data_IF_515957446521
#
_entry.id   IF_515957446521
#
_cell.length_a   1.000
_cell.length_b   1.000
_cell.length_c   1.000
_cell.angle_alpha   90.00
_cell.angle_beta   90.00
_cell.angle_gamma   90.00
#
_symmetry.space_group_name_H-M   'P 1'
#
loop_
_entity.id
_entity.type
_entity.pdbx_description
1 polymer ?
#
# COMPACT_ATOMS: atom_id res chain seq x y z
N UNK A 1 48.21 37.64 -10.21
CA UNK A 1 47.77 36.84 -9.27
C UNK A 1 46.10 36.97 -8.93
N UNK A 2 45.51 36.88 -9.90
CA UNK A 2 44.12 37.06 -9.81
C UNK A 2 43.28 35.78 -10.81
N UNK A 3 43.89 35.51 -11.44
CA UNK A 3 43.46 34.38 -12.48
C UNK A 3 43.61 33.28 -12.06
N UNK A 4 44.17 32.76 -11.14
CA UNK A 4 44.21 31.64 -10.75
C UNK A 4 43.45 31.13 -9.47
N UNK A 5 43.04 32.46 -9.03
CA UNK A 5 41.65 32.59 -7.86
C UNK A 5 40.30 31.98 -8.30
N UNK A 6 39.90 32.74 -9.67
CA UNK A 6 38.71 32.53 -10.20
C UNK A 6 38.39 31.09 -10.80
N UNK A 7 39.41 30.79 -10.91
CA UNK A 7 39.14 29.02 -11.97
C UNK A 7 39.02 28.07 -10.51
N UNK A 8 39.77 28.21 -10.14
CA UNK A 8 39.54 27.42 -8.24
C UNK A 8 38.38 27.66 -7.88
N UNK A 9 37.18 28.87 -8.00
CA UNK A 9 35.75 29.37 -7.51
C UNK A 9 34.76 27.99 -8.52
N UNK A 10 35.54 28.12 -9.50
CA UNK A 10 34.88 27.39 -10.83
C UNK A 10 34.45 25.88 -10.48
N UNK A 11 35.64 25.04 -10.57
CA UNK A 11 35.58 23.85 -9.59
C UNK A 11 35.09 23.42 -8.72
N UNK A 12 35.17 24.98 -7.59
CA UNK A 12 33.94 24.16 -6.13
C UNK A 12 32.52 24.28 -6.27
N UNK A 13 32.23 24.74 -7.47
CA UNK A 13 30.92 24.94 -7.58
C UNK A 13 30.07 23.89 -8.47
N UNK A 14 30.69 22.87 -9.12
CA UNK A 14 30.40 21.54 -9.73
C UNK A 14 30.55 20.34 -8.69
N UNK A 15 30.47 20.34 -6.92
CA UNK A 15 30.65 19.50 -6.46
C UNK A 15 28.42 19.64 -6.63
N UNK A 16 28.54 18.94 -7.88
CA UNK A 16 26.71 18.31 -8.02
C UNK A 16 26.30 17.16 -6.86
N UNK A 17 25.82 18.06 -5.96
CA UNK A 17 24.44 17.49 -5.08
C UNK A 17 23.89 16.49 -5.30
N UNK A 18 24.02 15.62 -6.13
CA UNK A 18 23.83 13.87 -6.50
C UNK A 18 23.87 13.14 -4.67
N UNK A 19 23.24 13.99 -4.01
CA UNK A 19 22.73 12.83 -2.30
C UNK A 19 22.72 11.42 -3.23
N UNK A 20 24.09 10.96 -3.44
CA UNK A 20 23.76 9.33 -3.45
C UNK A 20 23.50 8.46 -2.21
N UNK A 21 21.91 7.99 -2.98
CA UNK A 21 21.08 7.04 -2.38
C UNK A 21 22.40 6.26 -1.40
N UNK A 22 22.36 6.05 -0.59
CA UNK A 22 23.19 4.53 -0.16
C UNK A 22 22.40 3.14 -0.10
N UNK A 23 23.27 1.93 -0.40
CA UNK A 23 22.33 1.44 -0.75
C UNK A 23 21.70 0.84 0.56
N UNK A 24 22.42 0.97 1.77
CA UNK A 24 21.49 0.57 3.09
C UNK A 24 20.05 1.02 2.92
N UNK A 25 19.88 2.85 2.27
CA UNK A 25 18.72 3.09 2.40
C UNK A 25 17.73 2.31 0.76
N UNK A 26 18.11 2.06 0.28
CA UNK A 26 17.68 1.01 -1.27
C UNK A 26 16.98 -0.04 -0.37
N UNK A 27 17.73 -0.99 0.13
CA UNK A 27 17.86 -1.94 0.98
C UNK A 27 16.65 -2.10 1.66
N UNK A 28 16.53 -0.60 2.91
CA UNK A 28 15.63 -0.88 3.78
C UNK A 28 13.73 -0.40 3.47
N UNK A 29 14.30 0.47 1.92
CA UNK A 29 12.86 0.42 1.51
C UNK A 29 12.39 -0.63 0.57
N UNK A 30 13.38 -1.14 0.01
CA UNK A 30 12.72 -3.02 -0.35
C UNK A 30 12.43 -3.76 0.46
N UNK A 31 12.84 -3.80 1.71
CA UNK A 31 12.53 -4.46 2.94
C UNK A 31 11.27 -4.45 3.34
N UNK A 32 10.64 -2.75 3.35
CA UNK A 32 9.63 -1.84 3.95
C UNK A 32 8.54 -2.78 2.69
N UNK A 33 8.44 -2.74 1.46
CA UNK A 33 7.94 -3.39 0.25
C UNK A 33 7.18 -4.84 0.86
N UNK A 34 8.54 -5.80 0.81
CA UNK A 34 8.44 -7.29 1.43
C UNK A 34 7.31 -7.17 2.29
N UNK A 35 7.66 -6.03 4.02
CA UNK A 35 6.78 -6.74 4.90
C UNK A 35 5.87 -5.96 4.98
N UNK A 36 5.48 -5.15 4.16
CA UNK A 36 3.80 -5.00 4.09
C UNK A 36 3.31 -5.73 3.15
N UNK A 37 3.40 -6.31 2.14
CA UNK A 37 2.90 -7.44 1.32
C UNK A 37 2.82 -9.04 2.17
N UNK A 38 3.74 -9.04 3.11
CA UNK A 38 3.96 -10.37 3.39
C UNK A 38 2.87 -9.95 4.79
N UNK A 39 2.66 -8.90 5.37
CA UNK A 39 1.57 -7.92 6.02
C UNK A 39 0.03 -8.23 5.31
N UNK A 40 -0.31 -8.24 3.84
CA UNK A 40 -1.14 -8.53 3.15
C UNK A 40 -1.43 -9.76 2.84
N UNK A 41 -0.45 -10.62 2.52
CA UNK A 41 -0.44 -12.27 2.60
C UNK A 41 -1.63 -12.79 3.78
N UNK A 42 -0.58 -12.33 5.13
CA UNK A 42 -1.32 -12.67 6.56
C UNK A 42 -2.43 -12.55 6.37
N UNK A 43 -2.89 -11.55 6.47
CA UNK A 43 -4.23 -11.02 6.26
C UNK A 43 -5.07 -11.93 5.32
N UNK A 44 -4.70 -11.98 4.34
CA UNK A 44 -5.86 -12.82 3.30
C UNK A 44 -5.56 -14.26 3.82
N UNK A 45 -4.62 -15.07 4.36
CA UNK A 45 -4.89 -16.18 4.81
C UNK A 45 -5.56 -16.90 6.41
N UNK A 46 -5.90 -15.02 7.21
CA UNK A 46 -6.11 -15.43 7.82
C UNK A 46 -7.63 -15.38 7.55
N UNK A 47 -7.97 -14.62 7.01
CA UNK A 47 -9.22 -14.32 6.03
C UNK A 47 -10.26 -15.85 5.59
N UNK A 48 -9.24 -16.25 4.76
CA UNK A 48 -9.17 -17.50 4.12
C UNK A 48 -9.24 -19.14 5.10
N UNK A 49 -9.01 -18.83 6.44
CA UNK A 49 -9.17 -20.01 7.65
C UNK A 49 -10.20 -19.38 8.09
N UNK A 50 -10.62 -18.46 8.14
CA UNK A 50 -12.13 -18.03 8.78
C UNK A 50 -12.99 -18.57 8.06
N UNK A 51 -13.22 -18.46 6.76
CA UNK A 51 -14.12 -18.78 5.66
C UNK A 51 -14.01 -20.25 5.67
N UNK A 52 -13.16 -21.17 6.16
CA UNK A 52 -13.53 -22.74 6.44
C UNK A 52 -15.05 -22.88 7.11
N UNK A 53 -15.54 -22.39 8.06
CA UNK A 53 -16.42 -22.59 8.88
C UNK A 53 -15.90 -22.51 10.09
N UNK A 54 -15.15 -23.12 10.67
CA UNK A 54 -14.65 -23.61 12.00
C UNK A 54 -14.25 -21.91 13.09
N UNK A 55 -14.89 -21.04 12.28
CA UNK A 55 -14.95 -20.02 13.19
C UNK A 55 -16.10 -18.84 12.85
N UNK A 56 -16.73 -18.63 14.15
CA UNK A 56 -17.40 -17.06 13.89
C UNK A 56 -17.25 -15.88 13.87
N UNK A 57 -17.27 -15.11 12.63
CA UNK A 57 -17.31 -14.14 12.82
C UNK A 57 -17.87 -12.94 12.23
N UNK A 58 -18.14 -11.55 12.67
CA UNK A 58 -19.02 -10.66 12.53
C UNK A 58 -18.83 -9.63 11.39
N UNK A 59 -19.74 -8.41 11.66
CA UNK A 59 -19.53 -7.45 10.63
C UNK A 59 -18.37 -6.55 10.80
N UNK A 60 -17.84 -6.75 12.30
CA UNK A 60 -17.19 -5.63 12.80
C UNK A 60 -16.16 -6.52 12.57
N UNK A 61 -15.60 -7.22 11.95
CA UNK A 61 -14.54 -8.40 12.35
C UNK A 61 -14.16 -7.52 10.61
N UNK A 62 -15.34 -8.58 9.43
CA UNK A 62 -15.02 -7.88 8.33
C UNK A 62 -14.87 -6.39 7.99
N UNK A 63 -15.21 -5.40 8.10
CA UNK A 63 -15.04 -4.09 8.26
C UNK A 63 -13.51 -3.51 8.63
N UNK A 64 -13.09 -4.50 9.89
CA UNK A 64 -11.93 -4.24 10.54
C UNK A 64 -10.43 -5.27 9.47
N UNK A 65 -10.80 -5.89 9.01
CA UNK A 65 -9.56 -6.77 8.04
C UNK A 65 -9.70 -6.35 6.82
N UNK A 66 -10.69 -5.91 6.14
CA UNK A 66 -10.47 -5.20 4.80
C UNK A 66 -9.56 -3.73 5.05
N UNK A 67 -10.35 -2.71 6.16
CA UNK A 67 -8.97 -1.54 6.44
C UNK A 67 -7.93 -2.11 6.73
N UNK A 68 -7.33 -3.07 7.55
CA UNK A 68 -5.86 -3.59 7.73
C UNK A 68 -5.65 -4.33 6.27
N UNK A 69 -6.04 -4.79 5.46
CA UNK A 69 -5.61 -5.64 4.73
C UNK A 69 -5.28 -3.89 3.25
N UNK A 70 -6.46 -3.25 3.14
CA UNK A 70 -6.26 -1.97 2.78
C UNK A 70 -4.75 -1.38 2.62
N UNK A 71 -4.84 -0.87 4.13
CA UNK A 71 -3.75 0.13 4.61
C UNK A 71 -2.17 -1.06 4.01
N UNK A 72 -2.41 -2.24 4.08
CA UNK A 72 -1.04 -3.44 3.91
C UNK A 72 -0.81 -2.96 2.68
N UNK A 73 -1.54 -2.71 1.64
CA UNK A 73 -1.43 -3.13 0.25
C UNK A 73 -0.93 -1.49 -0.24
N UNK A 74 -2.14 -0.64 0.49
CA UNK A 74 -1.60 1.03 0.20
C UNK A 74 0.18 1.10 0.43
N UNK A 75 0.23 0.61 1.65
CA UNK A 75 1.82 0.54 2.02
C UNK A 75 2.45 -0.12 1.17
N UNK A 76 2.57 -1.30 0.94
CA UNK A 76 3.07 -1.72 -0.23
C UNK A 76 3.21 -1.08 -1.80
N UNK A 77 2.33 -0.90 -2.27
CA UNK A 77 2.15 0.29 -3.29
C UNK A 77 3.16 1.52 -3.34
N UNK A 78 3.14 2.77 -2.30
CA UNK A 78 3.43 3.46 -1.91
C UNK A 78 5.38 3.10 -1.39
N UNK A 79 5.92 2.22 -0.83
CA UNK A 79 6.78 2.26 -0.61
C UNK A 79 8.17 1.14 -1.98
N UNK A 80 6.79 0.47 -2.85
CA UNK A 80 7.23 0.45 -4.42
C UNK A 80 7.60 1.69 -5.25
N UNK A 81 6.52 2.28 -5.44
CA UNK A 81 6.50 3.53 -5.92
C UNK A 81 7.58 4.27 -5.40
N UNK A 82 7.84 4.40 -4.52
CA UNK A 82 9.27 5.30 -3.65
C UNK A 82 10.08 4.64 -4.25
N UNK A 83 10.39 3.08 -4.10
CA UNK A 83 11.98 2.67 -4.48
C UNK A 83 12.02 2.93 -6.03
N UNK A 84 10.99 2.63 -6.53
CA UNK A 84 11.21 3.23 -8.31
C UNK A 84 11.45 4.44 -8.60
N UNK A 85 11.13 5.23 -8.05
CA UNK A 85 11.24 6.53 -8.14
C UNK A 85 10.31 7.22 -8.96
N UNK A 86 9.14 6.81 -8.56
CA UNK A 86 7.40 7.23 -8.72
C UNK A 86 6.85 6.66 -9.89
N UNK A 87 7.51 5.67 -10.69
CA UNK A 87 7.49 5.14 -12.01
C UNK A 87 6.19 4.37 -12.04
N UNK A 88 5.70 4.40 -10.69
CA UNK A 88 4.20 3.10 -10.35
C UNK A 88 3.19 4.03 -10.02
N UNK A 89 3.11 5.27 -10.51
CA UNK A 89 1.87 6.64 -9.80
C UNK A 89 0.22 5.70 -10.22
N UNK A 90 0.07 4.96 -11.44
CA UNK A 90 -1.04 4.32 -11.77
C UNK A 90 -1.34 3.67 -10.89
N UNK A 91 -0.79 2.48 -10.11
CA UNK A 91 -1.08 1.85 -9.15
C UNK A 91 -1.86 2.81 -8.11
N UNK A 92 -1.74 3.60 -7.45
CA UNK A 92 -2.55 4.49 -6.66
C UNK A 92 -4.16 4.52 -6.64
N UNK A 93 -4.37 4.79 -8.37
CA UNK A 93 -5.36 5.15 -9.16
C UNK A 93 -6.19 3.77 -9.42
N UNK A 94 -5.34 2.28 -9.51
CA UNK A 94 -5.93 0.96 -9.42
C UNK A 94 -6.53 1.09 -8.16
N UNK A 95 -5.59 0.73 -6.54
CA UNK A 95 -5.60 0.83 -5.31
C UNK A 95 -7.40 1.53 -4.86
N UNK A 96 -7.14 2.62 -5.67
CA UNK A 96 -8.72 3.65 -4.75
C UNK A 96 -9.74 3.32 -5.60
N UNK A 97 -9.65 2.62 -6.91
CA UNK A 97 -10.54 2.23 -7.92
C UNK A 97 -11.19 0.70 -6.98
N UNK A 98 -10.36 -0.05 -6.51
CA UNK A 98 -10.55 -1.54 -6.10
C UNK A 98 -11.41 -1.07 -4.56
N UNK A 99 -10.40 -0.24 -3.59
CA UNK A 99 -10.86 -0.20 -2.40
C UNK A 99 -11.83 0.60 -2.17
N UNK A 100 -12.51 1.22 -2.86
CA UNK A 100 -13.77 2.07 -3.45
C UNK A 100 -14.79 1.10 -3.93
N UNK A 101 -14.67 0.28 -4.78
CA UNK A 101 -15.58 -0.79 -4.89
C UNK A 101 -15.81 -2.29 -3.22
N UNK A 102 -14.66 -2.34 -2.54
CA UNK A 102 -14.39 -2.74 -1.37
C UNK A 102 -15.19 -2.13 -0.49
N UNK A 103 -14.94 -1.18 0.11
CA UNK A 103 -15.80 -0.44 0.55
C UNK A 103 -17.47 -0.07 0.42
N UNK A 104 -17.78 -0.04 -0.49
CA UNK A 104 -19.29 -0.14 -1.02
C UNK A 104 -20.02 -1.75 -0.88
N UNK A 105 -18.89 -2.42 -0.98
CA UNK A 105 -19.40 -3.85 -0.68
C UNK A 105 -19.85 -3.78 0.57
N UNK A 106 -18.99 -3.84 1.15
CA UNK A 106 -19.20 -3.80 3.02
C UNK A 106 -20.09 -3.07 3.47
N UNK A 107 -20.14 -1.65 3.29
CA UNK A 107 -21.38 -1.07 3.85
C UNK A 107 -22.48 -1.30 2.84
N UNK A 108 -22.75 -2.19 2.25
CA UNK A 108 -24.16 -2.87 1.50
C UNK A 108 -24.60 -1.72 1.35
N UNK A 109 -24.07 -1.04 0.01
CA UNK A 109 -24.28 0.14 -0.83
C UNK A 109 -24.24 -0.43 -2.60
N UNK A 110 -24.26 -1.70 -2.45
CA UNK A 110 -23.85 -2.24 -3.70
C UNK A 110 -25.71 -2.70 -4.36
N UNK A 111 -26.12 -2.34 -5.01
CA UNK A 111 -27.54 -2.15 -6.11
C UNK A 111 -27.58 -3.74 -6.49
N UNK A 112 -26.50 -4.28 -6.81
CA UNK A 112 -26.62 -5.70 -7.53
C UNK A 112 -25.70 -6.68 -6.56
N UNK A 113 -25.50 -6.55 -5.36
CA UNK A 113 -24.58 -7.83 -4.65
C UNK A 113 -25.84 -9.07 -4.99
N UNK A 114 -24.88 -10.63 -4.95
CA UNK A 114 -26.07 -11.80 -4.43
C UNK A 114 -26.65 -11.21 -3.00
N UNK A 115 -27.90 -11.52 -2.98
CA UNK A 115 -28.71 -11.19 -1.74
C UNK A 115 -28.71 -12.42 -0.93
N UNK A 116 -27.53 -12.02 -0.22
CA UNK A 116 -27.42 -12.24 1.35
C UNK A 116 -28.51 -11.81 2.20
N UNK A 117 -29.06 -12.97 2.54
CA UNK A 117 -30.88 -13.36 2.65
C UNK A 117 -31.15 -12.12 3.86
N UNK A 118 -32.49 -11.58 3.60
CA UNK A 118 -33.09 -11.06 3.88
C UNK A 118 -34.18 -12.18 5.24
N UNK A 119 -33.64 -12.66 6.09
CA UNK A 119 -33.91 -13.60 6.90
C UNK A 119 -35.30 -12.70 7.34
N UNK A 120 -36.25 -13.20 6.67
CA UNK A 120 -37.84 -12.82 7.71
C UNK A 120 -38.21 -13.62 8.54
N UNK A 121 -37.72 -13.39 9.61
CA UNK A 121 -37.55 -14.09 10.81
C UNK A 121 -38.83 -13.01 11.77
N UNK A 122 -39.84 -12.77 11.51
CA UNK A 122 -40.31 -12.24 12.67
C UNK A 122 -40.51 -13.28 14.24
N UNK A 123 -40.10 -12.67 14.71
CA UNK A 123 -40.67 -13.32 16.16
C UNK A 123 -41.82 -11.89 16.69
#
# INVERSE_FOLDING_TARGET
MNLIKRLGDIFKKKQNNQKLISIRSIFNRFRAVIDSNTKALELIADMGDKLSGDYIFDIAYIRQISRDLSEAVFRSIHNLNVLCRNKYEILYQIFDEINTQLENLIEGKIQNGPLVLKTGIKI
#
